data_IF_274232325558
#
_entry.id   IF_274232325558
#
_cell.length_a   1.000
_cell.length_b   1.000
_cell.length_c   1.000
_cell.angle_alpha   90.00
_cell.angle_beta   90.00
_cell.angle_gamma   90.00
#
_symmetry.space_group_name_H-M   'P 1'
#
loop_
_entity.id
_entity.type
_entity.pdbx_description
1 polymer ?
#
# COMPACT_ATOMS: atom_id res chain seq x y z
N UNK A 1 15.24 -10.80 -10.10
CA UNK A 1 16.23 -11.07 -9.88
C UNK A 1 17.39 -11.86 -9.57
N UNK A 2 18.37 -12.29 -9.32
CA UNK A 2 19.34 -13.25 -8.88
C UNK A 2 19.42 -13.28 -7.87
N UNK A 3 20.10 -14.31 -7.11
CA UNK A 3 20.35 -14.69 -5.98
C UNK A 3 21.80 -13.80 -5.15
N UNK A 4 22.62 -13.99 -6.62
CA UNK A 4 23.60 -13.37 -6.43
C UNK A 4 23.23 -11.71 -6.26
N UNK A 5 22.34 -10.95 -6.94
CA UNK A 5 21.97 -9.48 -6.79
C UNK A 5 21.38 -9.09 -5.32
N UNK A 6 20.67 -10.13 -5.03
CA UNK A 6 19.81 -9.79 -3.57
C UNK A 6 21.12 -9.80 -2.50
N UNK A 7 22.21 -11.01 -2.72
CA UNK A 7 23.11 -10.81 -1.46
C UNK A 7 24.06 -9.74 -1.57
N UNK A 8 24.62 -9.18 -2.81
CA UNK A 8 25.55 -8.06 -2.99
C UNK A 8 24.53 -6.68 -2.69
N UNK A 9 23.15 -6.75 -2.79
CA UNK A 9 22.78 -5.77 -2.09
C UNK A 9 22.38 -6.03 -0.76
N UNK A 10 22.25 -6.77 -0.01
CA UNK A 10 22.54 -7.08 1.39
C UNK A 10 23.65 -6.84 2.07
N UNK A 11 24.60 -7.00 1.32
CA UNK A 11 26.04 -6.81 2.05
C UNK A 11 26.26 -5.29 1.81
N UNK A 12 25.94 -4.95 0.70
CA UNK A 12 26.02 -3.70 0.79
C UNK A 12 25.28 -2.60 1.86
N UNK A 13 23.96 -2.80 1.80
CA UNK A 13 23.22 -2.01 2.58
C UNK A 13 23.33 -2.71 4.10
N UNK A 14 23.80 -3.56 4.56
CA UNK A 14 24.05 -3.83 5.89
C UNK A 14 22.68 -4.41 6.14
N UNK A 15 21.66 -5.18 5.60
CA UNK A 15 20.83 -5.60 6.56
C UNK A 15 20.01 -6.28 5.00
N UNK A 16 19.25 -7.74 5.84
CA UNK A 16 18.79 -8.53 5.03
C UNK A 16 17.22 -7.82 5.26
N UNK A 17 16.16 -7.39 4.05
CA UNK A 17 14.62 -7.06 4.33
C UNK A 17 13.69 -8.15 3.75
N UNK A 18 12.96 -8.90 4.76
CA UNK A 18 11.78 -9.63 4.65
C UNK A 18 11.45 -10.44 3.54
N UNK A 19 11.89 -9.15 2.23
CA UNK A 19 11.59 -9.41 0.77
C UNK A 19 12.77 -9.94 0.49
N UNK A 20 13.45 -9.18 0.51
CA UNK A 20 15.35 -10.36 0.31
C UNK A 20 15.06 -11.73 0.37
N UNK A 21 14.61 -11.96 1.83
CA UNK A 21 14.84 -13.07 2.32
C UNK A 21 13.60 -14.18 1.76
N UNK A 22 12.39 -13.36 1.23
CA UNK A 22 11.51 -14.39 0.73
C UNK A 22 11.70 -14.75 -1.04
N UNK A 23 12.41 -13.60 -1.56
CA UNK A 23 13.14 -14.06 -2.80
C UNK A 23 13.95 -14.84 -2.36
N UNK A 24 14.79 -15.19 -1.87
CA UNK A 24 15.93 -15.96 -1.87
C UNK A 24 15.22 -17.53 -1.36
N UNK A 25 14.46 -17.70 -0.67
CA UNK A 25 13.81 -18.68 -0.20
C UNK A 25 12.81 -19.33 -1.72
N UNK A 26 12.04 -18.34 -2.23
CA UNK A 26 11.97 -18.82 -3.66
C UNK A 26 12.14 -19.56 -4.77
N UNK A 27 13.73 -18.95 -4.81
CA UNK A 27 14.15 -19.27 -5.60
C UNK A 27 15.35 -20.14 -5.16
N UNK A 28 15.80 -20.49 -4.33
CA UNK A 28 15.76 -21.75 -3.44
C UNK A 28 14.94 -22.98 -3.16
N UNK A 29 13.88 -22.64 -3.54
CA UNK A 29 12.24 -23.65 -3.45
C UNK A 29 12.31 -24.08 -4.94
N UNK A 30 12.23 -23.32 -5.81
CA UNK A 30 12.05 -23.45 -7.51
C UNK A 30 12.71 -24.55 -7.88
N UNK A 31 13.65 -25.41 -7.35
CA UNK A 31 13.44 -26.72 -8.25
C UNK A 31 15.11 -26.72 -9.05
N UNK A 32 15.29 -25.17 -9.35
CA UNK A 32 16.63 -25.44 -10.24
C UNK A 32 17.50 -25.87 -9.60
N UNK A 33 18.47 -26.20 -10.05
CA UNK A 33 19.93 -26.76 -9.68
C UNK A 33 20.71 -25.44 -9.60
N UNK A 34 21.02 -24.91 -8.62
CA UNK A 34 21.41 -23.70 -8.41
C UNK A 34 22.98 -23.98 -8.89
N UNK A 35 22.83 -22.70 -9.69
CA UNK A 35 24.68 -22.45 -10.28
C UNK A 35 25.59 -22.60 -9.19
N UNK A 36 26.76 -22.74 -9.19
CA UNK A 36 27.68 -23.10 -7.96
C UNK A 36 27.95 -21.34 -7.74
N UNK A 37 27.49 -20.56 -8.69
CA UNK A 37 28.06 -19.16 -8.03
C UNK A 37 26.79 -18.30 -7.61
N UNK A 38 25.55 -19.12 -7.08
CA UNK A 38 24.81 -18.99 -6.34
C UNK A 38 24.95 -19.73 -4.98
N UNK A 39 25.29 -21.21 -4.55
CA UNK A 39 25.49 -21.46 -3.73
C UNK A 39 26.92 -20.47 -3.15
N UNK A 40 27.61 -20.25 -3.35
CA UNK A 40 28.96 -19.24 -2.81
C UNK A 40 28.29 -18.01 -2.62
N UNK A 41 27.27 -17.35 -3.49
CA UNK A 41 26.16 -16.24 -2.89
C UNK A 41 26.12 -16.33 -1.64
N UNK A 42 25.28 -17.45 -1.62
CA UNK A 42 24.82 -18.02 -0.32
C UNK A 42 25.75 -17.85 1.09
N UNK A 43 26.51 -19.10 0.58
CA UNK A 43 27.84 -18.92 1.67
C UNK A 43 28.52 -17.73 2.49
N UNK A 44 28.27 -17.10 1.59
CA UNK A 44 28.96 -15.55 1.81
C UNK A 44 27.82 -14.58 3.14
N UNK A 45 26.53 -14.82 2.05
CA UNK A 45 25.56 -14.39 3.05
C UNK A 45 25.41 -14.60 4.28
N UNK A 46 25.48 -16.13 4.20
CA UNK A 46 25.78 -17.01 5.39
C UNK A 46 26.98 -16.27 6.40
N UNK A 47 27.60 -16.43 6.14
CA UNK A 47 28.82 -15.55 6.24
C UNK A 47 28.78 -14.26 7.49
N UNK A 48 27.91 -13.38 6.42
CA UNK A 48 28.00 -12.21 6.76
C UNK A 48 26.95 -11.72 7.96
N UNK A 49 26.03 -12.90 8.02
CA UNK A 49 25.01 -12.79 8.87
C UNK A 49 25.07 -13.42 10.38
N UNK A 50 26.68 -14.34 10.28
CA UNK A 50 26.80 -15.25 11.53
C UNK A 50 28.09 -13.87 11.81
N UNK A 51 28.94 -13.24 10.79
CA UNK A 51 29.73 -12.13 11.44
C UNK A 51 29.04 -10.93 12.23
N UNK A 52 28.04 -10.44 11.93
CA UNK A 52 26.99 -9.50 12.57
C UNK A 52 27.09 -8.23 11.26
N UNK A 53 27.55 -8.82 10.28
CA UNK A 53 27.94 -7.79 9.28
C UNK A 53 26.60 -6.97 8.34
N UNK A 54 25.76 -8.19 8.40
CA UNK A 54 24.08 -7.78 7.95
C UNK A 54 23.23 -8.31 9.00
N UNK A 55 22.41 -7.56 9.32
CA UNK A 55 20.89 -7.66 9.97
C UNK A 55 20.03 -7.70 9.47
N UNK A 56 19.41 -9.23 10.09
CA UNK A 56 18.12 -9.76 9.56
C UNK A 56 16.59 -8.53 9.78
N UNK A 57 16.61 -7.58 9.26
CA UNK A 57 15.44 -7.49 9.34
C UNK A 57 14.09 -7.86 10.18
N UNK A 58 13.41 -7.78 11.06
CA UNK A 58 12.21 -8.14 11.65
C UNK A 58 11.22 -8.23 10.59
N UNK A 59 10.09 -9.16 10.70
CA UNK A 59 8.92 -9.00 9.80
C UNK A 59 8.38 -8.18 10.23
N UNK A 60 7.29 -7.86 9.49
CA UNK A 60 6.25 -6.78 10.35
C UNK A 60 5.12 -7.34 10.86
N UNK A 61 5.65 -6.61 12.60
CA UNK A 61 4.89 -6.85 13.47
C UNK A 61 4.28 -6.08 14.24
N UNK A 62 3.75 -5.54 13.33
CA UNK A 62 2.38 -4.34 13.24
C UNK A 62 1.52 -4.43 12.38
N UNK A 63 0.22 -4.22 12.96
CA UNK A 63 -1.34 -4.47 12.47
C UNK A 63 -1.81 -2.60 12.73
N UNK A 64 -2.41 -2.52 11.64
CA UNK A 64 -3.43 -1.34 12.36
C UNK A 64 -5.46 -1.83 12.42
N UNK A 65 -5.55 -1.89 13.40
CA UNK A 65 -6.34 -2.20 14.38
C UNK A 65 -7.85 -1.52 13.07
N UNK A 66 -7.79 -0.49 12.77
CA UNK A 66 -9.03 0.14 12.28
C UNK A 66 -9.21 -0.83 10.98
N UNK A 67 -8.35 -1.35 9.88
CA UNK A 67 -8.66 -1.97 8.71
C UNK A 67 -9.72 -3.09 8.85
N UNK A 68 -9.60 -3.79 10.05
CA UNK A 68 -10.69 -4.80 10.21
C UNK A 68 -12.06 -4.09 10.58
N UNK A 69 -12.13 -2.75 11.35
CA UNK A 69 -13.30 -2.19 11.97
C UNK A 69 -14.07 -1.38 10.71
N UNK A 70 -13.43 -0.70 9.82
CA UNK A 70 -13.76 -0.34 8.53
C UNK A 70 -14.02 -0.98 7.87
N UNK A 71 -13.31 -2.14 7.14
CA UNK A 71 -14.09 -3.18 6.25
C UNK A 71 -15.20 -3.98 6.53
N UNK A 72 -15.19 -4.08 8.42
CA UNK A 72 -16.71 -4.52 8.61
C UNK A 72 -17.41 -3.62 8.51
N UNK A 73 -17.68 -2.09 9.02
CA UNK A 73 -18.27 -0.71 8.18
C UNK A 73 -18.98 -1.26 7.12
N UNK A 74 -17.67 -0.88 6.27
CA UNK A 74 -18.07 -1.02 4.69
C UNK A 74 -19.07 -2.22 3.85
N UNK A 75 -18.54 -3.43 4.95
CA UNK A 75 -19.65 -4.73 4.16
C UNK A 75 -20.88 -3.88 5.03
N UNK A 76 -21.32 -3.85 6.05
CA UNK A 76 -22.82 -3.33 6.48
C UNK A 76 -23.62 -2.25 6.08
N UNK A 77 -22.84 -1.49 5.86
CA UNK A 77 -22.99 -0.50 4.73
C UNK A 77 -23.96 -0.94 3.23
N UNK A 78 -22.61 -1.38 2.54
CA UNK A 78 -23.03 -2.03 1.44
C UNK A 78 -24.26 -3.22 1.24
N UNK A 79 -24.53 -3.58 2.36
CA UNK A 79 -25.73 -4.40 2.76
C UNK A 79 -26.97 -3.93 3.11
N UNK A 80 -26.81 -2.62 3.28
CA UNK A 80 -28.13 -1.61 3.03
C UNK A 80 -28.53 -1.15 2.30
N UNK A 81 -27.32 -1.16 0.86
CA UNK A 81 -27.66 -0.10 0.39
C UNK A 81 -27.61 -1.31 -1.14
N UNK A 82 -27.30 -2.51 -0.97
CA UNK A 82 -27.70 -3.75 -2.04
C UNK A 82 -29.51 -4.00 -2.67
N UNK A 83 -30.31 -3.35 -1.50
CA UNK A 83 -31.40 -3.47 -1.26
C UNK A 83 -31.97 -2.82 -2.77
N UNK A 84 -31.23 -1.81 -2.90
CA UNK A 84 -31.93 -0.55 -3.73
C UNK A 84 -30.81 -0.59 -5.29
N UNK A 85 -30.06 -1.58 -4.93
CA UNK A 85 -29.04 -1.18 -5.93
C UNK A 85 -28.55 -2.00 -7.12
N UNK A 86 -28.01 -2.45 -8.36
CA UNK A 86 -28.01 -3.91 -9.40
C UNK A 86 -26.76 -4.04 -9.60
N UNK A 87 -25.46 -2.83 -8.98
CA UNK A 87 -24.34 -2.86 -8.88
C UNK A 87 -23.42 -2.75 -7.27
N UNK A 88 -22.65 -4.01 -7.08
CA UNK A 88 -22.17 -4.19 -6.26
C UNK A 88 -20.74 -3.00 -6.20
N UNK A 89 -20.45 -1.71 -5.03
CA UNK A 89 -19.02 -1.15 -5.41
C UNK A 89 -18.42 -1.71 -4.93
N UNK A 90 -17.38 -1.28 -5.30
CA UNK A 90 -16.17 -1.84 -4.73
C UNK A 90 -15.84 -1.67 -3.29
N UNK A 91 -15.51 -2.81 -2.80
CA UNK A 91 -14.74 -2.67 -1.00
C UNK A 91 -13.63 -1.85 -0.73
N UNK A 92 -12.94 -2.36 -1.74
CA UNK A 92 -11.20 -1.64 -1.44
C UNK A 92 -11.13 -0.12 -1.67
N UNK A 93 -11.85 0.37 -2.52
CA UNK A 93 -12.03 1.84 -2.69
C UNK A 93 -12.16 2.30 -1.78
N UNK A 94 -13.76 1.95 -1.42
CA UNK A 94 -14.11 2.75 -0.16
C UNK A 94 -13.22 2.75 1.40
N UNK A 95 -12.76 1.76 1.56
CA UNK A 95 -12.06 1.12 2.49
C UNK A 95 -10.95 1.78 2.74
N UNK A 96 -10.28 2.10 1.28
CA UNK A 96 -9.01 3.12 1.33
C UNK A 96 -9.54 4.65 1.50
N UNK A 97 -10.65 5.09 0.87
CA UNK A 97 -10.99 6.22 0.85
C UNK A 97 -11.05 6.36 2.33
N UNK A 98 -11.55 5.59 3.36
CA UNK A 98 -11.91 6.19 4.49
C UNK A 98 -10.43 5.84 5.91
N UNK A 99 -10.02 5.01 5.03
CA UNK A 99 -8.47 4.77 6.31
C UNK A 99 -7.77 5.56 6.31
N UNK A 100 -7.58 6.44 4.73
CA UNK A 100 -7.04 7.69 4.40
C UNK A 100 -7.37 8.82 5.41
N UNK A 101 -8.12 8.96 5.97
CA UNK A 101 -9.22 10.15 6.51
C UNK A 101 -9.41 9.89 8.21
N UNK A 102 -9.08 8.41 8.74
CA UNK A 102 -9.06 7.91 9.85
C UNK A 102 -8.14 7.67 10.82
N UNK A 103 -7.64 8.25 12.05
CA UNK A 103 -6.53 8.35 12.48
C UNK A 103 -5.94 6.25 12.71
N UNK A 104 -5.18 6.21 12.59
CA UNK A 104 -4.32 4.98 12.25
C UNK A 104 -3.96 4.47 13.82
N UNK A 105 -4.60 3.34 14.25
CA UNK A 105 -3.85 2.39 15.00
C UNK A 105 -3.53 1.72 15.37
N UNK A 106 -2.40 1.79 15.13
CA UNK A 106 -1.14 0.76 14.86
C UNK A 106 -1.02 -0.07 16.79
N UNK A 107 -0.69 -1.47 16.56
CA UNK A 107 -0.32 -2.35 17.55
C UNK A 107 0.66 -2.80 16.99
N UNK A 108 1.76 -3.28 17.79
CA UNK A 108 2.95 -4.71 18.10
C UNK A 108 2.63 -5.41 18.71
N UNK A 109 1.56 -5.66 19.95
CA UNK A 109 0.89 -6.46 20.50
C UNK A 109 -0.47 -6.87 20.76
N UNK A 110 -1.14 -8.35 21.05
CA UNK A 110 -1.86 -8.77 20.81
C UNK A 110 -3.17 -8.19 21.76
N UNK A 111 -2.73 -7.90 23.28
CA UNK A 111 -3.09 -6.75 24.04
C UNK A 111 -2.88 -5.48 23.70
N UNK A 112 -2.50 -5.18 22.93
CA UNK A 112 -2.27 -3.12 22.77
C UNK A 112 -3.27 -3.67 21.58
N UNK A 113 -3.42 -4.29 20.34
CA UNK A 113 -4.53 -4.24 19.47
C UNK A 113 -6.09 -4.63 20.28
N UNK A 114 -5.97 -5.14 21.16
CA UNK A 114 -6.94 -5.38 22.11
C UNK A 114 -7.82 -4.02 22.45
N UNK A 115 -6.86 -3.26 23.58
CA UNK A 115 -6.78 -2.06 23.90
C UNK A 115 -7.63 -1.09 22.68
N UNK A 116 -6.56 -1.17 21.31
CA UNK A 116 -6.79 0.14 20.77
C UNK A 116 -8.37 -0.33 20.06
N UNK A 117 -8.98 -1.35 19.70
CA UNK A 117 -9.89 -1.70 19.70
C UNK A 117 -11.47 -1.38 19.91
N UNK A 118 -10.79 -1.62 21.80
CA UNK A 118 -11.95 -1.15 22.40
C UNK A 118 -11.67 0.17 22.35
N UNK A 119 -10.78 1.04 22.44
CA UNK A 119 -10.57 2.72 22.06
C UNK A 119 -11.60 3.05 20.72
N UNK A 120 -11.01 2.54 19.48
CA UNK A 120 -11.97 2.68 18.60
C UNK A 120 -13.34 2.57 18.65
N UNK A 121 -13.74 1.53 19.16
CA UNK A 121 -15.06 1.02 19.61
C UNK A 121 -15.94 2.37 20.41
N UNK A 122 -15.21 2.77 21.12
CA UNK A 122 -15.84 3.66 22.18
C UNK A 122 -15.92 5.03 21.72
N UNK A 123 -14.22 5.79 21.43
CA UNK A 123 -14.38 6.78 20.49
C UNK A 123 -14.48 7.38 18.89
N UNK A 124 -14.52 6.19 18.33
CA UNK A 124 -14.27 6.73 16.85
C UNK A 124 -15.06 5.53 15.96
N UNK A 125 -16.32 4.93 17.06
CA UNK A 125 -16.93 4.09 16.02
C UNK A 125 -18.02 5.05 15.07
N UNK A 126 -18.89 6.44 15.59
CA UNK A 126 -18.93 7.92 14.73
C UNK A 126 -18.26 8.21 13.53
N UNK A 127 -17.21 8.25 13.88
CA UNK A 127 -16.52 9.04 12.63
C UNK A 127 -16.24 7.53 11.76
N UNK A 128 -15.60 6.61 12.04
CA UNK A 128 -15.77 5.24 10.90
C UNK A 128 -17.02 5.38 10.37
N UNK A 129 -18.33 5.23 10.65
CA UNK A 129 -19.30 5.10 10.26
C UNK A 129 -19.52 6.24 8.90
N UNK A 130 -19.08 7.87 9.48
CA UNK A 130 -19.27 8.99 8.78
C UNK A 130 -18.56 8.92 7.44
N UNK A 131 -16.95 8.53 7.86
CA UNK A 131 -16.18 8.41 6.69
C UNK A 131 -16.59 7.27 5.69
N UNK A 132 -16.91 6.22 5.44
CA UNK A 132 -17.47 5.29 5.33
C UNK A 132 -18.77 5.25 4.58
N UNK A 133 -19.59 6.39 4.90
CA UNK A 133 -20.46 6.81 4.32
C UNK A 133 -20.45 8.04 3.23
N UNK A 134 -19.20 8.91 3.95
CA UNK A 134 -19.10 9.57 3.01
C UNK A 134 -18.25 8.92 1.71
N UNK A 135 -17.52 8.09 1.98
CA UNK A 135 -16.33 7.19 0.87
C UNK A 135 -17.41 6.68 -0.50
N UNK A 136 -18.46 6.15 0.44
CA UNK A 136 -19.57 5.45 -0.18
C UNK A 136 -20.54 6.81 -1.13
N UNK A 137 -20.96 7.71 -0.74
CA UNK A 137 -21.68 8.73 -1.49
C UNK A 137 -20.24 9.38 -2.63
N UNK A 138 -19.11 9.27 -2.49
CA UNK A 138 -17.92 9.64 -3.48
C UNK A 138 -17.94 8.55 -4.27
N UNK A 139 -18.16 7.72 -4.17
CA UNK A 139 -17.62 6.46 -4.90
C UNK A 139 -19.11 6.35 -5.94
N UNK A 140 -20.28 6.68 -5.59
CA UNK A 140 -21.33 6.85 -6.37
C UNK A 140 -21.33 8.19 -7.12
N UNK A 141 -20.92 8.93 -6.53
CA UNK A 141 -20.36 10.52 -8.01
C UNK A 141 -19.98 10.48 -8.46
N UNK A 142 -18.92 9.45 -8.13
CA UNK A 142 -17.53 9.46 -9.55
C UNK A 142 -18.13 10.01 -10.76
N UNK A 143 -17.59 10.41 -11.48
CA UNK A 143 -17.80 10.86 -13.05
C UNK A 143 -16.81 9.30 -13.78
N UNK A 144 -17.42 8.52 -14.82
CA UNK A 144 -16.85 7.56 -15.66
C UNK A 144 -16.04 8.34 -16.53
N UNK A 145 -14.88 8.51 -15.72
CA UNK A 145 -13.63 8.80 -16.65
C UNK A 145 -12.98 7.38 -16.96
N UNK A 146 -13.14 7.52 -18.16
CA UNK A 146 -12.47 6.45 -19.38
C UNK A 146 -10.83 6.47 -19.45
N UNK A 147 -10.06 5.84 -19.08
CA UNK A 147 -8.44 5.94 -18.96
C UNK A 147 -8.18 6.55 -17.78
N UNK A 148 -7.98 6.13 -16.81
CA UNK A 148 -6.98 7.25 -15.40
C UNK A 148 -5.70 7.18 -15.82
N UNK A 149 -5.30 8.04 -16.91
CA UNK A 149 -3.73 8.44 -17.68
C UNK A 149 -3.09 9.31 -16.02
N UNK A 150 -2.33 9.03 -15.78
CA UNK A 150 -1.41 9.50 -14.86
C UNK A 150 -1.37 11.28 -15.33
N UNK A 151 -0.93 11.72 -14.31
CA UNK A 151 -0.94 13.27 -14.74
C UNK A 151 0.88 13.38 -15.50
N UNK A 152 0.55 13.69 -16.80
CA UNK A 152 1.96 14.08 -17.39
C UNK A 152 2.34 14.61 -16.73
N UNK A 153 3.55 14.68 -17.21
CA UNK A 153 4.62 15.01 -16.07
C UNK A 153 4.92 16.39 -16.73
N UNK A 154 4.48 17.77 -15.90
CA UNK A 154 4.15 19.15 -16.33
C UNK A 154 4.97 19.54 -16.95
N UNK A 155 5.52 19.30 -18.43
CA UNK A 155 6.16 20.32 -19.36
C UNK A 155 6.21 21.56 -19.17
N UNK A 156 6.71 22.01 -18.22
CA UNK A 156 6.70 23.68 -18.09
C UNK A 156 6.62 24.71 -19.10
N UNK A 157 7.47 24.35 -20.12
CA UNK A 157 7.15 25.38 -21.49
C UNK A 157 5.99 25.08 -21.89
N UNK A 158 5.00 23.75 -22.11
CA UNK A 158 3.67 23.97 -22.76
C UNK A 158 2.82 24.79 -21.79
N UNK A 159 2.76 25.12 -20.40
CA UNK A 159 1.92 26.14 -19.43
C UNK A 159 1.92 27.37 -20.72
N UNK A 160 2.84 27.77 -20.56
CA UNK A 160 3.61 29.21 -20.86
C UNK A 160 2.94 29.62 -22.21
N UNK A 161 3.52 28.36 -23.21
CA UNK A 161 3.16 28.51 -25.01
C UNK A 161 1.45 28.06 -24.57
N UNK A 162 0.62 27.46 -23.87
CA UNK A 162 -0.77 27.50 -24.10
C UNK A 162 -0.84 29.07 -23.91
N UNK A 163 -1.18 29.15 -22.74
CA UNK A 163 -1.64 30.97 -21.93
C UNK A 163 -0.88 31.96 -23.09
N UNK A 164 0.40 31.97 -24.14
CA UNK A 164 0.54 32.68 -24.37
C UNK A 164 -0.67 33.32 -25.89
N UNK A 165 -0.44 31.62 -25.87
CA UNK A 165 -1.68 31.28 -27.85
C UNK A 165 -3.49 31.78 -27.10
N UNK A 166 -3.36 31.89 -26.01
CA UNK A 166 -4.99 31.87 -25.49
C UNK A 166 -4.55 33.35 -25.46
N UNK A 167 -4.25 34.43 -24.61
CA UNK A 167 -3.89 35.29 -24.49
C UNK A 167 -3.48 36.41 -26.21
N UNK A 168 -3.15 35.69 -27.22
CA UNK A 168 -3.12 35.96 -28.08
C UNK A 168 -4.39 36.63 -29.10
N UNK A 169 -5.22 35.14 -28.65
CA UNK A 169 -6.45 34.88 -29.27
C UNK A 169 -7.33 35.97 -28.74
N UNK A 170 -7.17 36.05 -27.40
CA UNK A 170 -8.29 36.74 -26.65
C UNK A 170 -7.85 38.62 -27.21
N UNK A 171 -6.43 39.03 -27.49
CA UNK A 171 -6.20 40.29 -28.26
C UNK A 171 -6.72 40.41 -29.57
N UNK A 172 -6.89 39.60 -29.99
CA UNK A 172 -7.59 39.75 -31.98
C UNK A 172 -8.84 40.18 -31.95
N UNK A 173 -9.41 41.06 -30.53
CA UNK A 173 -10.97 41.78 -30.77
C UNK A 173 -10.51 43.36 -30.55
#
# INVERSE_FOLDING_TARGET
>A
MNIQEIVAKALRDGYLTPTMEAEVGRLCESGVDLEQGEYDALDRLMAALLAGEVVAMPHKQFINVMEEMVLTEVVAQISKYQKTAEKQPDIADIAAYALNRLPPLYATSEEGAEYQRQRASEELEFLIQQQVKEGLGRYFDRPKIADRKPLEPLVKQDLISQMALLLEALAQD
#
